data_IF_966662160429
#
_entry.id   IF_966662160429
#
_cell.length_a   1.000
_cell.length_b   1.000
_cell.length_c   1.000
_cell.angle_alpha   90.00
_cell.angle_beta   90.00
_cell.angle_gamma   90.00
#
_symmetry.space_group_name_H-M   'P 1'
#
loop_
_entity.id
_entity.type
_entity.pdbx_description
1 polymer ?
#
# COMPACT_ATOMS: atom_id res chain seq x y z
N UNK A 1 39.80 11.95 8.82
CA UNK A 1 39.19 12.73 7.99
C UNK A 1 39.90 13.56 7.92
N UNK A 2 39.90 15.05 6.28
CA UNK A 2 40.85 15.93 6.94
C UNK A 2 40.98 17.19 7.45
N UNK A 3 41.64 16.99 8.06
CA UNK A 3 41.95 18.42 9.35
C UNK A 3 42.33 19.89 8.14
N UNK A 4 41.18 20.54 8.68
CA UNK A 4 41.09 21.88 7.68
C UNK A 4 41.67 22.85 8.39
N UNK A 5 42.45 24.26 8.38
CA UNK A 5 43.15 25.10 9.41
C UNK A 5 41.45 25.75 9.82
N UNK A 6 41.78 26.50 11.20
CA UNK A 6 40.48 26.98 11.77
C UNK A 6 40.26 28.16 10.91
N UNK A 7 41.08 29.08 10.04
CA UNK A 7 40.91 29.86 9.07
C UNK A 7 39.58 29.68 8.27
N UNK A 8 39.20 28.20 8.18
CA UNK A 8 38.37 27.58 6.96
C UNK A 8 36.98 27.78 7.31
N UNK A 9 36.03 28.25 6.75
CA UNK A 9 34.90 28.32 7.17
C UNK A 9 33.76 27.05 7.16
N UNK A 10 32.96 26.65 8.43
CA UNK A 10 33.04 25.54 8.97
C UNK A 10 32.03 24.33 7.70
N UNK A 11 31.68 25.76 6.50
CA UNK A 11 30.19 24.72 5.87
C UNK A 11 31.56 24.12 5.07
N UNK A 12 32.75 24.64 4.95
CA UNK A 12 33.75 24.07 3.77
C UNK A 12 34.65 22.67 4.58
N UNK A 13 34.84 23.33 5.63
CA UNK A 13 35.41 22.34 7.27
C UNK A 13 34.60 20.71 7.24
N UNK A 14 33.02 20.99 7.00
CA UNK A 14 32.12 19.83 7.44
C UNK A 14 32.10 19.05 5.73
N UNK A 15 32.84 19.81 4.50
CA UNK A 15 32.15 19.20 3.26
C UNK A 15 33.39 18.30 3.27
N UNK A 16 34.59 18.76 3.79
CA UNK A 16 36.25 17.86 3.62
C UNK A 16 36.11 17.29 4.96
N UNK A 17 35.65 17.04 5.83
CA UNK A 17 35.63 16.19 6.77
C UNK A 17 35.15 14.64 6.07
N UNK A 18 34.10 14.58 5.65
CA UNK A 18 33.25 13.07 4.43
C UNK A 18 34.07 12.55 3.13
N UNK A 19 34.94 13.46 3.17
CA UNK A 19 35.87 12.92 1.96
C UNK A 19 36.38 11.48 2.02
N UNK A 20 37.19 11.43 3.60
CA UNK A 20 37.89 9.92 3.20
C UNK A 20 37.12 9.06 3.52
N UNK A 21 36.11 9.00 4.88
CA UNK A 21 35.20 7.83 4.81
C UNK A 21 34.30 7.63 3.53
N UNK A 22 34.01 9.05 2.74
CA UNK A 22 33.65 8.22 1.53
C UNK A 22 34.11 7.94 0.62
N UNK A 23 35.35 8.50 0.05
CA UNK A 23 36.42 7.35 -0.49
C UNK A 23 36.88 5.50 -0.11
N UNK A 24 36.79 5.75 1.54
CA UNK A 24 37.21 4.22 1.56
C UNK A 24 36.09 3.82 1.64
N UNK A 25 35.08 3.92 1.53
CA UNK A 25 33.16 3.50 1.52
C UNK A 25 33.19 3.00 0.14
N UNK A 26 33.73 4.20 -0.84
CA UNK A 26 33.59 3.57 -2.20
C UNK A 26 34.60 2.90 -2.85
N UNK A 27 35.30 2.73 -2.21
CA UNK A 27 36.81 1.49 -2.49
C UNK A 27 36.42 0.35 -1.90
N UNK A 28 35.78 0.14 -0.57
CA UNK A 28 35.58 -0.97 0.10
C UNK A 28 34.57 -1.50 -0.72
N UNK A 29 33.13 -0.63 -1.35
CA UNK A 29 31.67 -1.23 -2.41
C UNK A 29 32.33 -1.81 -3.36
N UNK A 30 33.29 -0.79 -4.45
CA UNK A 30 34.16 -0.97 -5.45
C UNK A 30 34.71 -2.24 -5.08
N UNK A 31 35.54 -2.26 -4.41
CA UNK A 31 36.37 -3.89 -3.96
C UNK A 31 35.49 -4.83 -4.55
N UNK A 32 34.26 -5.16 -3.48
CA UNK A 32 33.27 -5.77 -3.15
C UNK A 32 32.40 -6.78 -4.50
N UNK A 33 32.27 -5.24 -5.14
CA UNK A 33 31.63 -5.77 -6.66
C UNK A 33 32.38 -6.01 -7.46
N UNK A 34 33.82 -5.76 -7.36
CA UNK A 34 35.13 -6.39 -8.10
C UNK A 34 35.32 -7.60 -7.99
N UNK A 35 35.08 -8.31 -6.83
CA UNK A 35 35.57 -9.40 -6.65
C UNK A 35 34.07 -10.30 -6.68
N UNK A 36 32.92 -9.66 -6.73
CA UNK A 36 31.49 -10.43 -7.07
C UNK A 36 31.52 -10.41 -9.19
N UNK A 37 32.42 -10.14 -9.37
CA UNK A 37 32.39 -9.66 -11.14
C UNK A 37 33.19 -10.69 -11.48
N UNK A 38 34.63 -11.38 -10.96
CA UNK A 38 35.48 -12.14 -11.21
C UNK A 38 35.14 -13.65 -11.10
N UNK A 39 33.49 -13.67 -9.94
CA UNK A 39 32.45 -15.05 -10.38
C UNK A 39 31.19 -14.51 -11.68
N UNK A 40 31.55 -13.57 -12.61
CA UNK A 40 30.42 -13.42 -13.81
C UNK A 40 29.26 -12.89 -13.30
N UNK A 41 29.01 -12.03 -11.93
CA UNK A 41 27.80 -11.80 -11.39
C UNK A 41 28.32 -10.16 -10.71
N UNK A 42 27.02 -9.27 -10.28
CA UNK A 42 27.62 -8.06 -9.92
C UNK A 42 26.99 -7.95 -8.45
N UNK A 43 27.23 -7.17 -7.51
CA UNK A 43 26.61 -7.22 -5.92
C UNK A 43 25.17 -7.18 -6.04
N UNK A 44 24.68 -6.48 -6.71
CA UNK A 44 23.38 -6.03 -7.80
C UNK A 44 22.43 -7.11 -8.21
N UNK A 45 23.39 -8.18 -9.04
CA UNK A 45 22.78 -8.88 -9.45
C UNK A 45 22.91 -10.65 -8.56
N UNK A 46 23.74 -10.60 -7.71
CA UNK A 46 23.53 -11.70 -6.91
C UNK A 46 22.89 -11.32 -6.03
N UNK A 47 22.34 -9.88 -4.90
CA UNK A 47 21.05 -9.68 -4.16
C UNK A 47 19.58 -10.22 -4.83
N UNK A 48 20.20 -9.28 -6.27
CA UNK A 48 18.17 -9.60 -7.05
C UNK A 48 18.05 -11.00 -7.37
N UNK A 49 19.17 -11.93 -7.74
CA UNK A 49 18.94 -13.37 -8.05
C UNK A 49 18.77 -14.64 -6.53
N UNK A 50 19.56 -13.74 -5.73
CA UNK A 50 19.27 -14.88 -4.49
C UNK A 50 18.18 -14.13 -3.28
N UNK A 51 17.90 -13.02 -3.05
CA UNK A 51 17.34 -12.77 -2.64
C UNK A 51 16.06 -12.06 -3.11
N UNK A 52 15.91 -10.93 -4.15
CA UNK A 52 14.84 -10.45 -4.70
C UNK A 52 14.00 -11.25 -5.38
N UNK A 53 14.49 -12.17 -6.10
CA UNK A 53 13.79 -13.35 -7.23
C UNK A 53 12.99 -13.63 -6.28
N UNK A 54 13.47 -14.90 -4.89
CA UNK A 54 12.53 -15.97 -4.05
C UNK A 54 11.54 -15.02 -3.98
N UNK A 55 12.20 -13.82 -2.97
CA UNK A 55 10.59 -13.25 -2.12
C UNK A 55 9.83 -12.24 -3.76
N UNK A 56 10.25 -12.28 -4.66
CA UNK A 56 9.35 -11.93 -5.67
C UNK A 56 8.19 -12.85 -5.95
N UNK A 57 8.70 -13.73 -6.32
CA UNK A 57 7.82 -15.09 -6.44
C UNK A 57 7.16 -15.63 -4.99
N UNK A 58 7.33 -15.53 -3.71
CA UNK A 58 6.67 -15.88 -2.83
C UNK A 58 5.36 -14.78 -2.88
N UNK A 59 5.51 -13.45 -3.19
CA UNK A 59 5.05 -12.37 -2.87
C UNK A 59 3.78 -12.60 -3.87
N UNK A 60 3.88 -13.04 -4.84
CA UNK A 60 3.10 -13.26 -5.90
C UNK A 60 1.64 -14.56 -5.73
N UNK A 61 1.96 -15.42 -4.81
CA UNK A 61 1.13 -16.28 -3.99
C UNK A 61 0.29 -15.41 -3.36
N UNK A 62 -0.86 -16.04 -3.31
CA UNK A 62 -2.60 -15.65 -2.60
C UNK A 62 -2.20 -15.11 -1.01
N UNK A 63 -1.46 -16.46 -0.47
CA UNK A 63 -1.16 -16.17 0.80
C UNK A 63 -0.47 -15.13 1.26
N UNK A 64 0.42 -14.80 0.76
CA UNK A 64 1.64 -13.21 0.80
C UNK A 64 0.80 -12.12 0.63
N UNK A 65 -0.15 -11.99 -0.38
CA UNK A 65 -1.00 -10.71 -0.47
C UNK A 65 -2.10 -10.72 0.19
N UNK A 66 -2.45 -11.69 1.18
CA UNK A 66 -3.47 -11.76 1.98
C UNK A 66 -2.94 -11.27 3.47
N UNK A 67 -1.74 -11.91 3.93
CA UNK A 67 -1.51 -11.66 5.24
C UNK A 67 -0.14 -10.06 5.27
N UNK A 68 0.02 -9.63 3.81
CA UNK A 68 0.19 -8.20 3.72
C UNK A 68 -0.82 -7.21 3.71
N UNK A 69 -1.87 -7.87 3.10
CA UNK A 69 -3.27 -7.02 3.48
C UNK A 69 -3.73 -7.10 4.80
N UNK A 70 -3.95 -7.82 5.40
CA UNK A 70 -4.31 -7.64 7.28
C UNK A 70 -3.08 -7.18 8.11
N UNK A 71 -1.81 -7.63 7.54
CA UNK A 71 -0.98 -7.10 8.54
C UNK A 71 -0.77 -4.90 8.84
N UNK A 72 -1.28 -4.65 7.21
CA UNK A 72 -1.80 -2.97 7.17
C UNK A 72 -2.86 -2.92 8.00
N UNK A 73 -4.06 -3.77 7.82
CA UNK A 73 -5.03 -3.19 8.97
C UNK A 73 -4.41 -3.13 10.72
N UNK A 74 -3.98 -4.49 11.07
CA UNK A 74 -3.73 -4.80 12.03
C UNK A 74 -2.78 -3.43 12.89
N UNK A 75 -1.77 -2.97 12.06
CA UNK A 75 -1.08 -1.92 12.30
C UNK A 75 -1.76 -0.64 12.56
N UNK A 76 -2.91 -0.35 11.46
CA UNK A 76 -3.90 1.00 11.81
C UNK A 76 -4.80 0.62 13.08
N UNK A 77 -5.41 -0.74 12.95
CA UNK A 77 -6.12 -1.17 14.55
C UNK A 77 -5.17 -0.43 15.75
N UNK A 78 -3.90 -0.56 15.88
CA UNK A 78 -3.17 -0.38 16.96
C UNK A 78 -2.74 1.49 16.60
N UNK A 79 -3.63 2.37 15.43
CA UNK A 79 -2.93 3.46 15.31
C UNK A 79 -1.33 3.67 14.87
N UNK A 80 -0.84 2.65 14.56
CA UNK A 80 0.36 2.61 13.31
C UNK A 80 -0.12 2.48 11.70
N UNK A 81 0.38 3.67 10.93
CA UNK A 81 0.46 3.93 9.35
C UNK A 81 0.98 2.69 9.19
N UNK A 82 0.13 1.29 8.97
CA UNK A 82 0.52 0.21 8.52
C UNK A 82 1.03 0.30 7.09
N UNK A 83 0.56 0.98 5.80
CA UNK A 83 1.44 1.08 4.91
C UNK A 83 2.94 1.53 5.16
N UNK A 84 2.82 2.77 6.00
CA UNK A 84 3.96 3.11 5.49
C UNK A 84 5.29 2.78 6.74
N UNK A 85 4.40 2.27 7.67
CA UNK A 85 5.46 0.48 8.74
C UNK A 85 5.77 -0.38 7.74
N UNK A 86 4.88 -0.88 6.65
CA UNK A 86 5.23 -1.92 6.19
C UNK A 86 5.86 -1.15 4.24
N UNK A 87 5.58 -0.02 4.37
CA UNK A 87 6.32 0.45 2.95
C UNK A 87 7.93 -0.41 2.45
N UNK A 88 9.19 -0.56 3.16
CA UNK A 88 10.13 -1.18 2.64
C UNK A 88 10.08 -2.72 2.43
N UNK A 89 8.95 -3.32 2.75
CA UNK A 89 8.60 -4.46 2.15
C UNK A 89 7.56 -3.98 1.10
N UNK A 90 6.59 -3.40 0.87
CA UNK A 90 5.50 -3.01 -0.14
C UNK A 90 6.15 -2.84 -1.34
N UNK A 91 7.49 -1.98 -1.20
CA UNK A 91 7.71 -1.25 -2.00
C UNK A 91 8.88 -1.93 -2.45
N UNK A 92 9.58 -2.59 -1.69
CA UNK A 92 10.93 -3.18 -2.03
C UNK A 92 10.50 -4.39 -3.05
N UNK A 93 9.29 -5.27 -2.98
CA UNK A 93 8.65 -6.13 -3.50
C UNK A 93 7.40 -6.06 -4.39
N UNK A 94 6.73 -5.16 -4.30
CA UNK A 94 5.47 -5.33 -5.38
C UNK A 94 5.62 -4.09 -6.22
N UNK A 95 6.28 -3.02 -5.92
CA UNK A 95 6.39 -1.71 -6.57
C UNK A 95 7.48 -2.43 -7.58
N UNK A 96 8.81 -2.93 -6.72
CA UNK A 96 9.81 -3.83 -8.17
C UNK A 96 8.77 -4.49 -9.36
N UNK A 97 7.88 -5.40 -8.95
CA UNK A 97 6.79 -6.11 -9.93
C UNK A 97 5.82 -5.18 -10.82
N UNK A 98 5.78 -3.77 -10.16
CA UNK A 98 4.94 -2.91 -10.77
C UNK A 98 5.46 -2.54 -12.11
N UNK A 99 7.07 -1.98 -11.57
CA UNK A 99 8.01 -1.27 -12.61
C UNK A 99 8.28 -2.24 -13.07
N UNK A 100 8.74 -3.67 -13.25
CA UNK A 100 8.90 -4.33 -14.00
C UNK A 100 7.53 -4.87 -14.72
N UNK A 101 6.59 -4.57 -14.60
CA UNK A 101 4.96 -4.39 -15.72
C UNK A 101 5.01 -3.41 -16.39
N UNK A 102 5.62 -2.35 -15.68
CA UNK A 102 4.96 -1.04 -16.67
C UNK A 102 6.09 -1.08 -17.91
N UNK A 103 7.34 -1.09 -17.42
CA UNK A 103 8.75 -1.64 -18.66
C UNK A 103 8.03 -2.58 -20.00
N UNK A 104 7.04 -4.03 -19.24
CA UNK A 104 7.12 -4.75 -20.12
C UNK A 104 5.95 -4.28 -21.16
N UNK A 105 4.83 -3.86 -20.76
CA UNK A 105 3.87 -2.91 -21.48
C UNK A 105 4.35 -2.19 -22.19
N UNK A 106 5.51 -0.82 -21.84
CA UNK A 106 5.85 0.16 -22.97
C UNK A 106 6.53 -0.44 -23.80
N UNK A 107 7.23 -1.64 -23.92
CA UNK A 107 7.99 -2.30 -25.28
C UNK A 107 6.57 -3.48 -25.97
N UNK A 108 5.09 -3.33 -25.09
CA UNK A 108 4.22 -4.26 -26.09
C UNK A 108 4.48 -5.87 -25.45
N UNK A 109 5.58 -6.14 -24.70
CA UNK A 109 5.77 -7.33 -23.98
C UNK A 109 4.48 -7.97 -23.39
N UNK A 110 4.64 -8.71 -22.90
CA UNK A 110 3.43 -9.87 -21.82
C UNK A 110 4.59 -9.10 -20.06
N UNK A 111 2.97 -9.38 -19.26
CA UNK A 111 2.84 -8.74 -18.58
C UNK A 111 4.20 -9.59 -17.56
N UNK A 112 4.95 -9.53 -16.71
CA UNK A 112 5.59 -11.10 -15.70
C UNK A 112 5.07 -11.08 -14.66
N UNK A 113 4.56 -9.94 -13.91
CA UNK A 113 3.73 -10.22 -12.83
C UNK A 113 2.15 -9.76 -12.93
N UNK A 114 1.50 -10.40 -12.12
CA UNK A 114 -0.13 -10.42 -12.00
C UNK A 114 -0.47 -9.71 -10.53
N UNK A 115 0.43 -9.51 -9.90
CA UNK A 115 -0.29 -8.78 -8.58
C UNK A 115 0.94 -7.73 -8.66
N UNK A 116 0.65 -6.44 -7.80
CA UNK A 116 1.75 -5.13 -8.37
C UNK A 116 1.41 -4.44 -6.49
N UNK A 117 2.27 -3.36 -6.45
CA UNK A 117 1.95 -2.23 -5.31
C UNK A 117 0.42 -1.49 -5.86
N UNK A 118 0.35 -1.42 -7.03
CA UNK A 118 -1.38 -0.69 -7.27
C UNK A 118 -2.36 -1.54 -6.89
N UNK A 119 -2.34 -3.24 -7.25
CA UNK A 119 -3.10 -3.91 -6.83
C UNK A 119 -3.52 -3.70 -5.91
N UNK A 120 -3.24 -3.42 -4.82
CA UNK A 120 -3.86 -2.83 -3.09
C UNK A 120 -4.39 -2.08 -3.38
N UNK A 121 -4.01 -0.98 -3.40
CA UNK A 121 -5.04 0.48 -3.67
C UNK A 121 -6.24 0.51 -4.68
N UNK A 122 -6.19 -0.56 -5.71
CA UNK A 122 -7.32 -0.45 -6.21
C UNK A 122 -8.32 -1.90 -5.93
N UNK A 123 -7.70 -2.71 -4.94
CA UNK A 123 -8.82 -3.85 -4.45
C UNK A 123 -8.77 -4.07 -3.40
N UNK A 124 -8.31 -3.45 -2.64
CA UNK A 124 -7.79 -3.50 -0.70
C UNK A 124 -8.40 -2.29 0.07
N UNK A 125 -7.53 -1.20 -0.75
CA UNK A 125 -7.62 0.18 0.09
C UNK A 125 -8.16 1.16 -0.39
N UNK A 126 -9.67 0.95 -0.42
CA UNK A 126 -10.36 1.85 -1.45
C UNK A 126 -11.16 3.00 -0.60
N UNK A 127 -10.42 4.26 -0.40
CA UNK A 127 -10.44 4.79 0.45
C UNK A 127 -9.78 4.91 1.98
N UNK A 128 -8.56 4.24 1.07
CA UNK A 128 -7.68 4.02 2.60
C UNK A 128 -7.68 2.78 3.12
N UNK A 129 -6.93 2.43 4.05
CA UNK A 129 -7.06 1.51 5.15
C UNK A 129 -8.10 0.85 5.27
N UNK A 130 -8.25 -0.33 5.22
CA UNK A 130 -9.59 -0.78 5.80
C UNK A 130 -10.47 -0.81 4.54
N UNK A 131 -10.54 -0.23 3.50
CA UNK A 131 -11.63 0.12 2.75
C UNK A 131 -12.19 0.95 3.08
N UNK A 132 -11.97 2.46 4.27
CA UNK A 132 -13.18 3.16 4.78
C UNK A 132 -13.71 3.91 3.79
N UNK A 133 -13.52 4.34 2.84
CA UNK A 133 -14.62 4.75 1.89
C UNK A 133 -16.14 4.23 2.06
N UNK A 134 -15.81 2.60 2.21
CA UNK A 134 -17.64 2.27 1.86
C UNK A 134 -17.89 1.85 3.61
N UNK A 135 -17.37 2.11 4.59
CA UNK A 135 -17.14 2.76 5.69
C UNK A 135 -18.37 3.85 5.66
N UNK A 136 -17.59 4.86 5.44
CA UNK A 136 -17.90 6.55 5.44
C UNK A 136 -19.14 5.94 4.55
N UNK A 137 -19.57 5.55 3.37
CA UNK A 137 -21.01 6.03 2.51
C UNK A 137 -22.20 4.79 3.45
N UNK A 138 -21.33 3.54 4.29
CA UNK A 138 -22.70 2.97 4.90
C UNK A 138 -23.11 3.41 6.34
N UNK A 139 -22.18 4.41 6.81
CA UNK A 139 -22.61 5.86 7.84
C UNK A 139 -23.67 6.68 7.51
N UNK A 140 -23.42 7.34 6.57
CA UNK A 140 -24.06 8.21 5.81
C UNK A 140 -25.14 7.83 5.26
N UNK A 141 -25.75 6.93 5.07
CA UNK A 141 -26.63 5.98 4.66
C UNK A 141 -27.75 5.32 6.18
N UNK A 142 -26.78 4.89 7.03
CA UNK A 142 -27.76 3.56 7.79
C UNK A 142 -27.54 4.37 9.17
N UNK A 143 -26.10 5.07 9.79
CA UNK A 143 -26.06 5.70 10.71
C UNK A 143 -27.17 6.87 11.11
N UNK A 144 -27.20 7.08 12.36
CA UNK A 144 -28.38 7.89 12.79
C UNK A 144 -27.61 8.69 13.79
N UNK A 145 -26.54 8.21 14.28
CA UNK A 145 -25.95 9.13 15.46
C UNK A 145 -25.18 10.74 14.45
N UNK A 146 -25.13 11.82 15.03
CA UNK A 146 -24.87 12.81 14.65
C UNK A 146 -23.36 13.04 14.84
N UNK A 147 -22.51 12.21 15.96
CA UNK A 147 -21.31 12.56 16.18
C UNK A 147 -20.88 11.82 15.03
N UNK A 148 -20.66 10.62 14.59
CA UNK A 148 -20.56 9.30 13.44
C UNK A 148 -20.67 10.02 11.68
N UNK A 149 -21.96 10.93 11.68
CA UNK A 149 -22.23 11.46 10.64
C UNK A 149 -21.72 12.86 10.38
N UNK A 150 -21.26 13.50 10.92
CA UNK A 150 -20.89 14.32 11.35
C UNK A 150 -19.18 14.15 10.64
N UNK A 151 -18.64 13.32 11.63
CA UNK A 151 -17.10 12.97 10.81
C UNK A 151 -17.01 12.23 9.31
N UNK A 152 -18.37 11.37 9.10
CA UNK A 152 -18.56 11.08 8.03
C UNK A 152 -18.75 12.19 6.62
N UNK A 153 -19.06 13.13 7.15
CA UNK A 153 -19.14 14.16 5.87
C UNK A 153 -17.75 14.88 5.79
N UNK A 154 -17.48 14.91 6.77
CA UNK A 154 -15.93 15.87 6.38
C UNK A 154 -14.97 15.13 6.17
N UNK A 155 -14.89 13.28 5.87
CA UNK A 155 -14.19 12.83 6.09
C UNK A 155 -14.19 11.80 4.39
N UNK A 156 -15.57 12.20 3.95
CA UNK A 156 -16.08 11.62 2.51
C UNK A 156 -14.90 12.15 1.53
N UNK A 157 -14.48 13.20 0.95
CA UNK A 157 -14.12 13.98 0.24
C UNK A 157 -12.60 13.62 0.14
N UNK A 158 -11.80 13.76 1.85
CA UNK A 158 -10.32 12.58 1.46
C UNK A 158 -10.40 11.30 1.35
N UNK A 159 -11.68 10.67 1.96
CA UNK A 159 -11.92 9.09 1.55
C UNK A 159 -11.73 9.11 0.46
N UNK A 160 -12.55 9.65 -0.51
CA UNK A 160 -12.69 9.95 -1.79
C UNK A 160 -11.05 9.98 -2.69
N UNK A 161 -9.92 10.25 -2.27
CA UNK A 161 -8.97 10.43 -2.97
C UNK A 161 -7.97 9.65 -2.14
N UNK A 162 -8.30 8.38 -1.18
CA UNK A 162 -7.74 7.09 0.02
C UNK A 162 -6.91 7.87 0.86
N UNK A 163 -7.81 9.09 1.08
CA UNK A 163 -6.77 9.53 2.48
C UNK A 163 -8.13 9.67 3.74
N UNK A 164 -7.54 8.37 4.85
CA UNK A 164 -8.47 8.07 5.49
C UNK A 164 -7.83 8.17 7.22
N UNK A 165 -6.55 9.18 7.96
CA UNK A 165 -6.86 9.78 9.07
C UNK A 165 -7.87 10.57 9.61
N UNK A 166 -8.45 11.45 8.61
CA UNK A 166 -10.03 11.81 9.31
C UNK A 166 -10.98 11.02 9.63
N UNK A 167 -11.13 10.14 9.00
CA UNK A 167 -12.23 8.41 9.63
C UNK A 167 -11.46 7.93 11.16
N UNK A 168 -9.99 7.54 10.68
CA UNK A 168 -9.39 6.62 11.38
C UNK A 168 -9.23 7.05 12.88
N UNK A 169 -9.09 8.57 12.89
CA UNK A 169 -8.87 8.94 14.37
C UNK A 169 -9.96 10.00 14.54
N UNK A 170 -10.69 10.28 13.71
CA UNK A 170 -12.04 11.17 14.15
C UNK A 170 -13.31 9.80 14.60
N UNK A 171 -13.03 8.70 14.55
CA UNK A 171 -13.68 8.01 15.16
C UNK A 171 -13.10 7.06 15.88
N UNK A 172 -13.75 6.33 16.66
CA UNK A 172 -13.56 5.02 17.40
C UNK A 172 -12.68 4.09 16.32
N UNK A 173 -12.33 3.81 15.45
CA UNK A 173 -12.02 2.47 14.57
C UNK A 173 -10.87 2.30 15.16
N UNK A 174 -9.66 3.02 15.40
CA UNK A 174 -8.44 2.48 16.78
C UNK A 174 -9.40 1.84 17.56
N UNK A 175 -8.43 1.08 18.32
CA UNK A 175 -8.86 0.23 19.33
C UNK A 175 -10.32 -0.04 19.26
N UNK A 176 -11.57 -0.15 18.32
CA UNK A 176 -12.64 -0.13 18.46
C UNK A 176 -12.43 -1.88 17.96
N UNK A 177 -13.22 -2.59 18.82
CA UNK A 177 -13.33 -4.14 18.01
C UNK A 177 -14.58 -3.98 17.44
N UNK A 178 -14.96 -3.75 17.63
CA UNK A 178 -16.81 -4.03 16.00
C UNK A 178 -16.38 -2.98 15.25
N UNK A 179 -15.44 -2.16 14.61
CA UNK A 179 -15.38 -1.66 13.57
C UNK A 179 -13.66 -2.54 13.33
N UNK A 180 -12.89 -3.10 14.02
CA UNK A 180 -11.99 -3.72 13.47
C UNK A 180 -12.25 -4.78 12.96
N UNK A 181 -13.75 -5.64 12.66
CA UNK A 181 -13.79 -6.66 12.25
C UNK A 181 -14.08 -6.75 10.77
N UNK A 182 -15.00 -5.74 10.72
CA UNK A 182 -15.19 -5.08 9.11
C UNK A 182 -14.19 -4.62 8.63
N UNK A 183 -13.11 -4.02 9.14
CA UNK A 183 -11.91 -3.08 8.54
C UNK A 183 -11.08 -4.03 8.42
N UNK A 184 -10.83 -5.25 8.87
CA UNK A 184 -10.06 -6.18 7.87
C UNK A 184 -10.70 -7.03 7.26
N UNK A 185 -12.02 -7.57 7.50
CA UNK A 185 -12.82 -8.07 6.99
C UNK A 185 -13.20 -8.11 5.08
N UNK A 186 -13.38 -6.73 5.04
CA UNK A 186 -13.91 -6.07 3.89
C UNK A 186 -12.26 -6.02 3.08
N UNK A 187 -11.30 -5.73 3.29
CA UNK A 187 -10.24 -6.11 2.48
C UNK A 187 -9.93 -7.51 2.27
N UNK A 188 -9.72 -7.68 3.23
CA UNK A 188 -9.72 -10.02 2.55
C UNK A 188 -10.61 -9.77 1.69
N UNK A 189 -11.49 -10.04 1.65
CA UNK A 189 -12.84 -10.49 1.25
C UNK A 189 -12.36 -10.23 -0.73
N UNK A 190 -12.58 -8.87 -0.69
CA UNK A 190 -12.06 -7.79 -1.78
C UNK A 190 -11.18 -8.09 -2.48
N UNK A 191 -9.76 -8.63 -1.56
CA UNK A 191 -8.33 -8.95 -2.33
C UNK A 191 -8.63 -10.17 -2.98
N UNK A 192 -9.48 -11.63 -1.75
CA UNK A 192 -9.61 -12.65 -2.36
C UNK A 192 -10.30 -12.70 -3.42
N UNK A 193 -11.43 -11.66 -3.76
CA UNK A 193 -12.17 -11.81 -5.50
C UNK A 193 -10.83 -11.27 -6.54
N UNK A 194 -10.29 -10.18 -6.07
CA UNK A 194 -9.69 -9.53 -7.04
C UNK A 194 -7.97 -10.70 -7.58
N UNK A 195 -7.67 -11.20 -6.28
CA UNK A 195 -7.12 -11.83 -6.80
C UNK A 195 -7.52 -13.30 -7.93
N UNK A 196 -8.65 -13.67 -7.60
CA UNK A 196 -9.26 -14.87 -8.40
C UNK A 196 -9.52 -14.21 -9.63
N UNK A 197 -10.35 -13.31 -9.76
CA UNK A 197 -10.84 -12.55 -10.78
C UNK A 197 -9.21 -12.37 -12.11
N UNK A 198 -7.87 -11.53 -11.32
CA UNK A 198 -6.48 -11.54 -12.16
C UNK A 198 -6.24 -12.80 -12.24
N UNK A 199 -6.01 -13.78 -11.97
CA UNK A 199 -4.93 -15.54 -12.18
C UNK A 199 -6.02 -15.54 -12.87
N UNK A 200 -7.11 -16.04 -13.14
CA UNK A 200 -8.57 -16.42 -14.10
C UNK A 200 -8.66 -15.32 -15.25
N UNK A 201 -7.54 -14.68 -15.53
CA UNK A 201 -7.31 -13.44 -16.39
C UNK A 201 -8.75 -12.76 -17.16
N UNK A 202 -9.80 -12.84 -16.12
CA UNK A 202 -10.88 -11.87 -15.83
C UNK A 202 -10.55 -10.57 -16.42
N UNK A 203 -9.84 -10.55 -15.78
CA UNK A 203 -9.07 -8.38 -15.68
C UNK A 203 -7.92 -8.23 -15.70
N UNK A 204 -7.47 -7.83 -16.44
CA UNK A 204 -5.89 -7.33 -16.85
C UNK A 204 -4.93 -7.16 -15.48
N UNK A 205 -4.20 -7.65 -15.29
CA UNK A 205 -3.03 -6.91 -13.97
C UNK A 205 -2.67 -5.44 -14.15
N UNK A 206 -2.25 -4.90 -13.36
CA UNK A 206 -1.30 -3.66 -13.47
C UNK A 206 -0.68 -3.37 -14.65
N UNK A 207 -0.45 -2.51 -15.91
CA UNK A 207 0.20 -1.81 -16.82
C UNK A 207 0.80 -0.86 -16.40
N UNK A 208 -0.12 0.30 -15.54
CA UNK A 208 0.68 1.64 -15.92
C UNK A 208 0.87 1.55 -14.01
N UNK A 209 1.91 2.61 -13.79
CA UNK A 209 1.85 3.11 -12.51
C UNK A 209 1.08 4.18 -12.15
N UNK A 210 0.04 4.53 -10.55
CA UNK A 210 -0.66 6.09 -11.06
C UNK A 210 -0.56 5.76 -9.73
N UNK A 211 -0.68 7.20 -9.12
CA UNK A 211 -0.91 7.35 -7.84
C UNK A 211 -1.75 7.01 -6.93
N UNK A 212 -1.25 6.47 -5.62
CA UNK A 212 -2.36 5.76 -4.76
C UNK A 212 -3.58 6.92 -4.32
N UNK A 213 -3.80 7.71 -4.44
CA UNK A 213 -4.75 8.71 -4.14
C UNK A 213 -5.85 9.14 -5.40
N UNK A 214 -4.84 8.69 -6.40
CA UNK A 214 -6.37 8.49 -7.31
C UNK A 214 -7.33 7.68 -7.14
N UNK A 215 -8.75 8.45 -7.75
CA UNK A 215 -10.02 8.35 -7.16
C UNK A 215 -10.66 6.67 -7.49
N UNK A 216 -11.36 6.47 -7.43
CA UNK A 216 -12.08 5.17 -7.72
C UNK A 216 -12.12 5.37 -8.88
N UNK A 217 -12.46 3.71 -9.92
CA UNK A 217 -13.26 3.81 -11.12
C UNK A 217 -12.25 4.06 -12.31
N UNK A 218 -11.33 5.27 -11.79
CA UNK A 218 -10.20 5.96 -12.80
C UNK A 218 -9.13 5.40 -12.76
N UNK A 219 -9.01 5.01 -11.36
CA UNK A 219 -7.64 4.14 -10.79
C UNK A 219 -7.50 2.89 -11.58
N UNK A 220 -8.93 2.32 -11.26
CA UNK A 220 -8.90 1.25 -12.26
C UNK A 220 -8.83 0.97 -13.75
N UNK A 221 -9.04 1.99 -14.49
CA UNK A 221 -8.97 2.00 -15.71
C UNK A 221 -7.72 2.79 -16.36
N UNK A 222 -7.26 3.38 -15.67
CA UNK A 222 -6.00 3.81 -16.34
C UNK A 222 -4.76 2.89 -15.31
N UNK A 223 -5.00 2.63 -14.20
CA UNK A 223 -4.03 1.17 -14.40
C UNK A 223 -3.93 0.18 -15.10
N UNK A 224 -5.10 -0.42 -15.95
CA UNK A 224 -5.10 -1.52 -16.21
C UNK A 224 -5.16 -1.58 -17.82
N UNK A 225 -5.84 -0.53 -18.12
CA UNK A 225 -6.49 -0.21 -19.36
C UNK A 225 -7.14 -1.17 -19.74
N UNK A 226 -8.07 -1.26 -18.85
CA UNK A 226 -9.09 -2.67 -18.95
C UNK A 226 -10.28 -2.49 -18.47
N UNK A 227 -11.81 -1.95 -18.82
CA UNK A 227 -13.17 -1.73 -18.15
C UNK A 227 -13.17 -2.72 -17.43
N UNK A 228 -13.21 -3.77 -17.35
CA UNK A 228 -13.41 -5.02 -16.52
C UNK A 228 -12.66 -4.74 -15.26
N UNK A 229 -11.86 -4.27 -15.02
CA UNK A 229 -11.47 -3.83 -13.51
C UNK A 229 -12.15 -2.66 -12.89
N UNK A 230 -12.61 -2.07 -13.36
CA UNK A 230 -13.58 -0.82 -12.90
C UNK A 230 -14.75 -1.67 -12.80
N UNK A 231 -15.19 -2.45 -13.56
CA UNK A 231 -16.96 -3.39 -12.71
C UNK A 231 -16.16 -3.92 -11.64
N UNK A 232 -14.91 -4.93 -11.92
CA UNK A 232 -14.81 -5.65 -10.56
C UNK A 232 -14.09 -4.65 -9.30
N UNK A 233 -13.82 -3.64 -9.71
CA UNK A 233 -13.77 -2.69 -8.35
C UNK A 233 -14.95 -1.96 -7.78
N UNK A 234 -16.44 -1.99 -8.71
CA UNK A 234 -17.85 -2.26 -8.39
C UNK A 234 -17.89 -3.30 -7.78
N UNK A 235 -17.63 -4.57 -8.09
CA UNK A 235 -18.27 -5.41 -7.11
C UNK A 235 -17.51 -5.71 -5.74
N UNK A 236 -16.37 -4.99 -6.07
CA UNK A 236 -15.72 -5.18 -3.79
C UNK A 236 -16.17 -4.25 -3.62
N UNK A 237 -16.30 -3.15 -4.21
CA UNK A 237 -17.18 -2.20 -3.27
C UNK A 237 -18.37 -2.03 -2.98
N UNK A 238 -19.37 -2.88 -3.62
CA UNK A 238 -20.42 -3.35 -3.26
C UNK A 238 -20.50 -4.17 -2.28
N UNK A 239 -19.10 -5.14 -2.18
CA UNK A 239 -19.10 -6.36 -1.23
C UNK A 239 -18.47 -5.94 0.08
N UNK A 240 -17.66 -4.80 -0.10
CA UNK A 240 -16.92 -4.41 1.13
C UNK A 240 -18.08 -3.51 2.07
N UNK A 241 -18.93 -2.61 1.14
CA UNK A 241 -19.89 -2.02 1.66
C UNK A 241 -21.24 -2.82 2.12
N UNK A 242 -21.36 -4.08 1.75
CA UNK A 242 -22.22 -4.59 2.42
C UNK A 242 -21.74 -5.59 3.82
N UNK A 243 -20.49 -5.32 3.97
CA UNK A 243 -19.75 -6.10 4.96
C UNK A 243 -19.89 -5.21 5.98
N UNK A 244 -19.80 -3.69 5.84
CA UNK A 244 -20.08 -2.89 7.42
C UNK A 244 -21.05 -2.35 7.34
N UNK A 245 -22.14 -2.68 6.78
CA UNK A 245 -23.33 -2.51 7.04
C UNK A 245 -23.90 -2.83 8.29
N UNK A 246 -23.97 -4.61 8.67
CA UNK A 246 -23.94 -4.65 9.78
C UNK A 246 -23.47 -4.35 11.14
N UNK A 247 -22.06 -3.96 10.53
CA UNK A 247 -21.59 -3.39 11.86
C UNK A 247 -21.62 -2.24 12.29
N UNK A 248 -22.11 -0.57 11.06
CA UNK A 248 -22.57 0.33 11.33
C UNK A 248 -23.97 0.25 12.17
N UNK A 249 -24.60 -0.71 12.07
CA UNK A 249 -26.24 -0.96 13.06
C UNK A 249 -25.80 -1.11 14.10
N UNK A 250 -24.94 -2.11 14.30
CA UNK A 250 -24.52 -3.01 15.36
C UNK A 250 -24.07 -1.27 16.51
N UNK A 251 -23.47 -0.52 15.90
CA UNK A 251 -22.24 -0.07 16.62
C UNK A 251 -23.36 1.75 16.87
N UNK A 252 -24.38 1.84 16.21
CA UNK A 252 -25.59 2.97 16.13
C UNK A 252 -26.42 1.91 17.78
N UNK A 253 -26.70 1.28 17.99
CA UNK A 253 -27.55 0.28 19.10
C UNK A 253 -26.66 0.50 20.44
N UNK A 254 -25.18 0.85 20.05
CA UNK A 254 -24.15 1.03 21.53
C UNK A 254 -24.53 2.28 22.44
N UNK A 255 -24.92 2.68 23.48
CA UNK A 255 -24.95 4.39 24.05
C UNK A 255 -23.44 4.79 23.94
N UNK A 256 -23.54 5.90 23.14
CA UNK A 256 -22.16 6.20 23.40
C UNK A 256 -21.39 6.25 24.95
N UNK A 257 -20.64 5.38 25.37
CA UNK A 257 -20.08 5.58 26.27
C UNK A 257 -20.02 7.47 27.18
N UNK A 258 -20.03 7.91 27.44
CA UNK A 258 -19.77 9.20 28.40
C UNK A 258 -18.53 9.05 28.68
N UNK A 259 -17.90 9.57 27.81
CA UNK A 259 -16.54 9.97 28.20
C UNK A 259 -16.31 11.02 29.02
N UNK A 260 -16.20 10.61 30.40
CA UNK A 260 -15.65 11.70 31.64
C UNK A 260 -14.86 12.30 31.07
#
# INVERSE_FOLDING_TARGET
>A
TIKMPDSVPPAVANAFTGIVPAAVAMYAVGIINYIFTQYGTTVIEFIAKVLQEPLLNLSQGYGSVLIMTILVQVFWFFGIHGTNVLAPILDGIWLTAQIANTNAFSKGEALPYLWTRNSFDLYAWIGGAGSTLLLLIAILIFSKRDDQRAVAKLSIAPGFFNVNEPVMFGMPIVLDPIYFIPFVLAPVVMVSIAYGAVVNGLVSPIKAQIVWSMPPFLNALVATMDWRAAVLQLINMVIGFLIYVPFVKAANKIKPTELD
#
